data_IF_329771774268
#
_entry.id   IF_329771774268
#
_cell.length_a   1.000
_cell.length_b   1.000
_cell.length_c   1.000
_cell.angle_alpha   90.00
_cell.angle_beta   90.00
_cell.angle_gamma   90.00
#
_symmetry.space_group_name_H-M   'P 1'
#
loop_
_entity.id
_entity.type
_entity.pdbx_description
1 polymer ?
#
# COMPACT_ATOMS: atom_id res chain seq x y z
N UNK A 1 22.21 4.78 -44.63
CA UNK A 1 21.81 3.42 -43.93
C UNK A 1 21.48 3.93 -42.49
N UNK A 2 20.40 4.70 -42.35
CA UNK A 2 20.17 5.03 -41.15
C UNK A 2 19.38 4.27 -40.18
N UNK A 3 20.33 3.66 -38.52
CA UNK A 3 20.26 3.11 -37.50
C UNK A 3 19.12 3.53 -36.62
N UNK A 4 17.85 3.51 -36.52
CA UNK A 4 17.19 4.42 -35.94
C UNK A 4 16.71 3.36 -34.38
N UNK A 5 17.42 4.13 -33.38
CA UNK A 5 17.65 3.71 -32.00
C UNK A 5 16.43 3.64 -31.63
N UNK A 6 15.63 2.20 -31.62
CA UNK A 6 14.33 2.30 -30.54
C UNK A 6 14.59 2.30 -29.39
N UNK A 7 15.07 3.67 -28.32
CA UNK A 7 15.36 3.69 -26.70
C UNK A 7 13.59 2.86 -26.40
N UNK A 8 13.42 1.54 -26.33
CA UNK A 8 12.75 1.45 -25.33
C UNK A 8 12.84 1.82 -23.75
N UNK A 9 11.57 3.05 -23.78
CA UNK A 9 11.15 3.22 -22.64
C UNK A 9 11.07 1.97 -21.65
N UNK A 10 11.67 2.17 -20.79
CA UNK A 10 11.29 1.12 -19.58
C UNK A 10 10.27 2.21 -18.52
N UNK A 11 9.16 2.28 -18.48
CA UNK A 11 8.28 2.43 -17.80
C UNK A 11 8.63 2.35 -16.14
N UNK A 12 9.12 2.90 -15.83
CA UNK A 12 9.25 2.98 -13.94
C UNK A 12 7.78 2.96 -13.11
N UNK A 13 7.32 1.88 -13.48
CA UNK A 13 5.91 2.01 -12.42
C UNK A 13 6.03 2.00 -11.72
N UNK A 14 5.73 2.77 -10.67
CA UNK A 14 5.87 2.91 -8.90
C UNK A 14 4.92 2.17 -8.76
N UNK A 15 4.99 0.83 -8.02
CA UNK A 15 3.77 0.02 -7.24
C UNK A 15 3.14 1.31 -6.41
N UNK A 16 2.08 0.54 -6.44
CA UNK A 16 1.02 1.50 -4.81
C UNK A 16 1.52 1.17 -3.96
N UNK A 17 0.12 1.85 -2.93
CA UNK A 17 0.46 1.86 -1.90
C UNK A 17 -0.61 0.72 -1.55
N UNK A 18 0.08 -0.67 -0.59
CA UNK A 18 -0.40 -1.27 0.51
C UNK A 18 -1.53 -0.94 1.01
N UNK A 19 -2.64 -1.24 0.94
CA UNK A 19 -3.75 -0.86 2.12
C UNK A 19 -3.29 -0.78 3.31
N UNK A 20 -2.84 0.01 4.19
CA UNK A 20 -2.70 -0.35 5.80
C UNK A 20 -4.09 -0.38 6.02
N UNK A 21 -4.66 -1.48 6.87
CA UNK A 21 -5.63 -1.66 7.67
C UNK A 21 -5.61 -1.14 9.34
N UNK A 22 -6.22 0.18 9.38
CA UNK A 22 -6.42 0.86 10.56
C UNK A 22 -6.30 -0.28 11.37
N UNK A 23 -5.18 0.07 12.43
CA UNK A 23 -5.16 -0.63 13.81
C UNK A 23 -6.33 -1.12 14.91
N UNK A 24 -6.63 -1.99 14.82
CA UNK A 24 -7.85 -3.09 15.12
C UNK A 24 -7.70 -2.45 16.35
N UNK A 25 -8.68 -1.49 17.03
CA UNK A 25 -8.71 -1.73 18.57
C UNK A 25 -8.76 -2.75 18.87
N UNK A 26 -8.60 -3.49 20.02
CA UNK A 26 -8.75 -4.75 20.77
C UNK A 26 -10.42 -5.06 21.08
N UNK A 27 -11.40 -4.48 20.37
CA UNK A 27 -12.83 -5.35 20.86
C UNK A 27 -12.81 -6.72 20.58
N UNK A 28 -13.10 -7.21 21.94
CA UNK A 28 -13.26 -8.68 22.15
C UNK A 28 -14.82 -9.03 22.01
N UNK A 29 -15.27 -8.44 21.03
CA UNK A 29 -16.35 -9.07 20.55
C UNK A 29 -16.31 -10.08 19.66
N UNK A 30 -16.69 -11.30 20.29
CA UNK A 30 -16.21 -12.43 19.25
C UNK A 30 -15.59 -12.52 17.89
N UNK A 31 -15.56 -13.95 17.49
CA UNK A 31 -14.79 -14.44 16.27
C UNK A 31 -15.56 -13.84 14.75
N UNK A 32 -16.18 -12.45 14.86
CA UNK A 32 -16.45 -12.41 13.60
C UNK A 32 -14.99 -12.20 12.35
N UNK A 33 -15.53 -12.86 11.15
CA UNK A 33 -14.72 -11.99 9.83
C UNK A 33 -15.13 -10.58 9.46
N UNK A 34 -13.30 -10.13 9.29
CA UNK A 34 -13.55 -9.01 8.54
C UNK A 34 -13.08 -8.46 7.76
N UNK A 35 -14.05 -7.87 6.92
CA UNK A 35 -13.31 -7.51 5.53
C UNK A 35 -13.73 -6.37 4.80
N UNK A 36 -12.38 -5.70 4.43
CA UNK A 36 -11.85 -4.77 4.16
C UNK A 36 -11.74 -4.56 2.53
N UNK A 37 -12.44 -3.68 1.53
CA UNK A 37 -12.22 -3.36 0.24
C UNK A 37 -11.55 -2.20 0.03
N UNK A 38 -10.47 -1.88 -0.56
CA UNK A 38 -9.78 -0.67 -0.88
C UNK A 38 -9.61 -0.53 -2.54
N UNK A 39 -10.19 0.71 -3.20
CA UNK A 39 -9.62 0.63 -4.62
C UNK A 39 -8.57 1.97 -4.67
N UNK A 40 -7.83 2.02 -5.24
CA UNK A 40 -6.68 3.36 -5.44
C UNK A 40 -6.65 3.53 -6.77
N UNK A 41 -6.88 4.45 -7.02
CA UNK A 41 -6.46 4.72 -8.59
C UNK A 41 -5.81 6.42 -8.52
N UNK A 42 -4.67 5.97 -9.16
CA UNK A 42 -3.72 6.60 -9.52
C UNK A 42 -3.89 8.30 -10.95
N UNK A 43 -3.27 8.84 -10.72
CA UNK A 43 -3.41 9.65 -11.68
C UNK A 43 -2.05 10.61 -11.53
N UNK A 44 -1.11 10.31 -12.91
CA UNK A 44 -0.02 10.36 -13.35
C UNK A 44 -0.05 11.37 -14.33
N UNK A 45 1.05 13.10 -13.93
CA UNK A 45 0.48 13.91 -15.22
C UNK A 45 1.70 12.84 -16.14
N UNK A 46 1.17 12.89 -17.94
CA UNK A 46 1.51 12.22 -18.89
C UNK A 46 1.57 11.05 -19.26
N UNK A 47 0.94 10.00 -18.30
CA UNK A 47 0.77 8.52 -18.08
C UNK A 47 -0.52 7.94 -18.02
N UNK A 48 -0.38 7.05 -18.50
CA UNK A 48 -2.28 6.78 -17.98
C UNK A 48 -2.66 6.24 -17.32
N UNK A 49 -3.53 6.42 -16.38
CA UNK A 49 -4.03 6.17 -14.72
C UNK A 49 -4.25 4.82 -14.74
N UNK A 50 -4.29 4.70 -13.45
CA UNK A 50 -4.51 2.97 -13.31
C UNK A 50 -5.35 2.48 -11.92
N UNK A 51 -5.96 1.66 -11.33
CA UNK A 51 -6.20 0.89 -10.30
C UNK A 51 -5.70 -0.20 -9.93
N UNK A 52 -5.76 -0.06 -8.19
CA UNK A 52 -5.87 -0.95 -8.02
C UNK A 52 -6.47 -1.29 -6.79
N UNK A 53 -7.12 -2.28 -6.79
CA UNK A 53 -8.21 -2.79 -6.18
C UNK A 53 -7.29 -4.08 -4.99
N UNK A 54 -7.81 -3.68 -3.54
CA UNK A 54 -7.32 -4.39 -2.59
C UNK A 54 -8.43 -5.18 -1.90
N UNK A 55 -8.64 -6.07 -1.75
CA UNK A 55 -9.35 -7.06 -0.87
C UNK A 55 -8.65 -7.95 0.57
N UNK A 56 -8.79 -7.14 1.89
CA UNK A 56 -8.26 -7.99 2.60
C UNK A 56 -9.25 -8.74 3.41
N UNK A 57 -8.75 -9.46 4.27
CA UNK A 57 -9.92 -10.74 5.32
C UNK A 57 -9.11 -10.65 6.58
N UNK A 58 -9.75 -10.62 7.71
CA UNK A 58 -8.75 -10.72 8.89
C UNK A 58 -10.26 -11.77 9.71
N UNK A 59 -9.37 -12.66 10.16
CA UNK A 59 -10.35 -13.59 11.13
C UNK A 59 -9.19 -13.80 12.64
N UNK A 60 -9.33 -13.38 13.43
CA UNK A 60 -8.23 -13.29 14.80
C UNK A 60 -6.53 -13.18 14.37
N UNK A 61 -6.62 -14.08 14.44
CA UNK A 61 -4.55 -13.91 14.16
C UNK A 61 -4.51 -14.16 12.33
N UNK A 62 -5.33 -14.61 11.57
CA UNK A 62 -5.49 -14.88 10.34
C UNK A 62 -5.39 -13.96 9.59
N UNK A 63 -4.27 -13.34 8.80
CA UNK A 63 -4.71 -12.29 7.88
C UNK A 63 -4.73 -12.83 6.53
N UNK A 64 -5.43 -12.53 5.56
CA UNK A 64 -5.48 -12.87 4.17
C UNK A 64 -5.40 -11.72 3.31
N UNK A 65 -4.88 -11.18 2.34
CA UNK A 65 -5.15 -10.68 1.07
C UNK A 65 -5.43 -10.79 -0.65
N UNK A 66 -5.83 -10.31 -1.03
CA UNK A 66 -5.51 -10.18 -2.46
C UNK A 66 -5.72 -9.52 -3.44
N UNK A 67 -4.90 -8.72 -3.91
CA UNK A 67 -4.22 -7.44 -4.61
C UNK A 67 -4.33 -7.72 -6.48
N UNK A 68 -4.42 -6.41 -7.26
CA UNK A 68 -4.38 -6.16 -8.63
C UNK A 68 -3.72 -5.17 -8.72
N UNK A 69 -2.76 -4.64 -9.81
CA UNK A 69 -1.86 -4.15 -10.13
C UNK A 69 -0.52 -3.54 -9.04
N UNK A 70 -0.60 -3.88 -7.74
CA UNK A 70 -0.20 -3.47 -6.48
C UNK A 70 1.69 -3.94 -7.07
N UNK A 71 1.63 -5.13 -7.09
CA UNK A 71 3.57 -5.15 -7.33
C UNK A 71 3.85 -4.81 -8.60
N UNK A 72 2.88 -4.73 -9.89
CA UNK A 72 3.38 -4.36 -10.88
C UNK A 72 1.78 -4.15 -11.53
N UNK A 73 2.13 -3.70 -12.95
CA UNK A 73 0.87 -3.34 -13.30
C UNK A 73 0.34 -4.71 -14.32
N UNK A 74 -0.95 -5.14 -14.56
CA UNK A 74 -1.43 -6.39 -15.14
C UNK A 74 -0.78 -7.81 -14.25
N UNK A 75 -0.61 -7.80 -12.96
CA UNK A 75 -0.31 -8.43 -11.74
C UNK A 75 -1.41 -8.39 -10.86
N UNK A 76 -1.47 -9.66 -10.58
CA UNK A 76 -2.23 -10.16 -9.06
C UNK A 76 -1.05 -10.86 -8.04
N UNK A 77 -1.79 -11.10 -7.04
CA UNK A 77 -1.16 -11.20 -5.80
C UNK A 77 -1.99 -11.85 -4.59
N UNK A 78 -2.11 -12.87 -3.69
CA UNK A 78 -2.50 -13.56 -2.68
C UNK A 78 -1.32 -13.49 -2.22
N UNK A 79 -1.64 -13.08 -0.43
CA UNK A 79 -0.99 -13.22 0.07
C UNK A 79 -1.60 -13.72 1.62
N UNK A 80 -0.93 -13.91 2.59
CA UNK A 80 -1.39 -15.24 3.91
C UNK A 80 -0.09 -14.11 4.84
N UNK A 81 -0.79 -14.19 6.23
CA UNK A 81 -0.27 -13.00 7.12
C UNK A 81 -0.83 -13.34 8.59
N UNK A 82 -0.39 -13.22 9.65
CA UNK A 82 -0.40 -13.54 10.95
C UNK A 82 -0.48 -12.12 11.70
N UNK A 83 -1.71 -12.06 12.50
CA UNK A 83 -1.74 -10.89 13.15
C UNK A 83 -1.46 -10.71 14.22
N UNK A 84 -0.31 -9.95 14.83
CA UNK A 84 0.01 -9.37 16.59
C UNK A 84 -0.59 -8.22 16.71
N UNK A 85 -1.27 -7.85 18.22
CA UNK A 85 -1.34 -6.81 18.62
C UNK A 85 -1.18 -6.68 20.06
N UNK A 86 -1.08 -5.71 20.58
CA UNK A 86 -0.49 -5.50 22.36
C UNK A 86 -0.40 -4.35 22.45
N UNK A 87 -0.60 -3.97 23.57
CA UNK A 87 -0.78 -3.08 24.22
C UNK A 87 -2.25 -2.12 24.88
N UNK A 88 -2.07 -1.00 25.69
CA UNK A 88 -3.43 -0.63 25.78
C UNK A 88 -3.45 1.10 25.38
N UNK A 89 -2.14 1.88 25.98
CA UNK A 89 -2.29 3.59 26.27
C UNK A 89 -1.61 3.65 24.41
N UNK A 90 -0.51 2.83 24.40
CA UNK A 90 0.12 2.70 22.74
C UNK A 90 -0.38 1.35 22.60
N UNK A 91 -1.11 1.28 21.13
CA UNK A 91 -1.31 0.70 20.82
C UNK A 91 -0.42 -0.19 19.33
N UNK A 92 0.13 -1.03 19.25
CA UNK A 92 0.67 -2.00 18.65
C UNK A 92 1.05 -3.15 17.82
N UNK A 93 0.15 -2.70 16.42
CA UNK A 93 -0.11 -4.01 15.43
C UNK A 93 1.14 -4.37 14.60
N UNK A 94 1.47 -5.53 14.40
CA UNK A 94 2.50 -6.29 13.46
C UNK A 94 1.80 -7.43 12.52
N UNK A 95 1.91 -7.21 10.98
CA UNK A 95 1.14 -8.34 10.20
C UNK A 95 2.35 -9.32 9.71
N UNK A 96 3.20 -9.99 10.19
CA UNK A 96 4.14 -10.24 8.73
C UNK A 96 3.34 -11.40 7.88
N UNK A 97 3.97 -10.86 7.01
CA UNK A 97 3.39 -11.83 5.76
C UNK A 97 4.30 -12.59 4.31
N UNK A 98 3.51 -13.32 3.51
CA UNK A 98 4.00 -13.45 2.73
C UNK A 98 2.93 -13.63 1.67
N UNK A 99 3.28 -13.63 0.12
CA UNK A 99 2.74 -13.34 -0.98
C UNK A 99 3.21 -14.18 -2.02
N UNK A 100 2.46 -14.98 -3.00
CA UNK A 100 2.39 -15.04 -4.41
C UNK A 100 2.18 -13.91 -5.26
N UNK A 101 3.10 -14.10 -5.90
CA UNK A 101 2.48 -12.68 -6.72
C UNK A 101 2.78 -13.31 -8.47
N UNK A 102 2.00 -13.17 -9.23
CA UNK A 102 1.29 -13.50 -11.07
C UNK A 102 0.69 -13.09 -11.51
N UNK A 103 1.42 -12.88 -12.94
CA UNK A 103 1.01 -12.14 -13.80
C UNK A 103 2.33 -11.54 -14.28
N UNK A 104 2.23 -10.03 -14.92
CA UNK A 104 3.61 -9.68 -15.45
C UNK A 104 4.84 -9.94 -14.90
N UNK A 105 4.46 -9.82 -13.81
CA UNK A 105 5.92 -10.35 -12.63
C UNK A 105 5.05 -11.32 -11.78
N UNK A 106 6.39 -12.09 -12.15
CA UNK A 106 5.75 -13.57 -10.97
C UNK A 106 6.97 -13.81 -9.93
N UNK A 107 6.52 -14.25 -8.81
CA UNK A 107 7.68 -14.32 -7.75
C UNK A 107 6.89 -14.34 -5.99
N UNK A 108 7.83 -14.56 -5.50
CA UNK A 108 7.21 -14.61 -4.06
C UNK A 108 7.76 -13.23 -3.54
N UNK A 109 6.36 -12.62 -2.12
CA UNK A 109 7.45 -11.21 -1.79
C UNK A 109 6.84 -11.98 -0.19
N UNK A 110 7.97 -11.61 0.58
CA UNK A 110 8.14 -11.48 1.66
C UNK A 110 7.48 -9.93 2.21
N UNK A 111 6.32 -10.10 3.11
CA UNK A 111 6.34 -8.52 3.61
C UNK A 111 5.57 -7.92 4.83
N UNK A 112 5.71 -6.93 5.38
CA UNK A 112 4.91 -6.67 6.76
C UNK A 112 4.48 -5.59 6.53
N UNK A 113 3.23 -5.18 7.46
CA UNK A 113 2.72 -4.32 8.37
C UNK A 113 2.52 -4.02 9.18
N UNK A 114 3.13 -3.12 9.64
CA UNK A 114 3.08 -2.32 11.19
C UNK A 114 2.51 -0.97 11.66
N UNK A 115 1.72 -0.68 12.61
CA UNK A 115 1.12 0.28 12.89
C UNK A 115 1.03 0.47 14.62
N UNK A 116 1.76 1.90 14.93
CA UNK A 116 1.85 2.18 16.28
C UNK A 116 0.76 3.31 16.16
N UNK A 117 -0.62 3.18 17.17
CA UNK A 117 -1.41 4.08 17.58
C UNK A 117 -1.23 4.69 18.99
N UNK A 118 -1.28 6.17 19.01
CA UNK A 118 -1.44 6.78 20.53
C UNK A 118 -2.74 7.95 20.40
N UNK A 119 -3.62 7.99 21.12
CA UNK A 119 -4.49 8.60 21.31
C UNK A 119 -5.65 9.08 19.42
N UNK A 120 -4.76 10.19 19.16
CA UNK A 120 -5.50 10.81 17.64
C UNK A 120 -3.99 10.67 16.60
N UNK A 121 -3.14 9.73 16.90
CA UNK A 121 -1.78 10.12 16.18
C UNK A 121 -1.71 8.51 15.97
N UNK A 122 -1.25 8.07 14.58
CA UNK A 122 -0.73 6.90 14.00
C UNK A 122 0.40 7.08 13.22
N UNK A 123 1.51 6.34 13.45
CA UNK A 123 2.30 6.12 12.63
C UNK A 123 1.97 4.29 11.85
N UNK A 124 2.34 3.86 10.72
CA UNK A 124 1.89 3.08 9.94
C UNK A 124 2.96 2.71 9.17
N UNK A 125 3.07 1.39 8.42
CA UNK A 125 3.78 1.22 8.00
C UNK A 125 3.81 -0.30 7.19
N UNK A 126 4.02 -0.38 5.61
CA UNK A 126 3.84 -0.92 5.07
C UNK A 126 4.97 -1.77 4.09
N UNK A 127 5.81 -2.57 4.17
CA UNK A 127 7.00 -3.36 3.47
C UNK A 127 6.80 -4.44 2.81
N UNK A 128 7.28 -4.37 1.79
CA UNK A 128 7.90 -5.85 0.99
C UNK A 128 8.88 -5.78 0.05
N UNK A 129 9.34 -7.21 -0.16
CA UNK A 129 10.08 -7.34 -0.88
C UNK A 129 10.01 -8.60 -2.52
N UNK A 130 9.67 -8.42 -3.03
CA UNK A 130 9.27 -9.29 -4.15
C UNK A 130 10.41 -9.70 -5.10
N UNK A 131 10.65 -11.11 -5.11
CA UNK A 131 11.56 -11.87 -5.48
C UNK A 131 11.01 -12.58 -6.66
N UNK A 132 11.59 -11.57 -7.95
CA UNK A 132 11.11 -11.90 -9.53
C UNK A 132 11.74 -12.99 -9.83
N UNK A 133 11.18 -14.80 -10.21
CA UNK A 133 11.66 -15.81 -10.57
C UNK A 133 11.55 -15.87 -11.76
N UNK A 134 11.28 -15.20 -12.94
CA UNK A 134 11.66 -15.10 -14.10
C UNK A 134 13.22 -14.23 -13.97
N UNK A 135 13.13 -13.20 -13.32
CA UNK A 135 14.66 -12.06 -13.66
C UNK A 135 15.21 -11.88 -12.29
N UNK A 136 16.16 -11.46 -11.75
CA UNK A 136 16.71 -11.22 -10.91
C UNK A 136 16.43 -9.21 -10.83
N UNK A 137 16.67 -9.08 -12.44
CA UNK A 137 16.24 -7.58 -13.14
C UNK A 137 14.65 -7.03 -12.33
N UNK A 138 14.16 -8.05 -11.91
CA UNK A 138 12.77 -7.89 -11.53
C UNK A 138 12.44 -7.65 -10.12
N UNK A 139 13.42 -8.05 -9.18
CA UNK A 139 13.29 -7.72 -7.68
C UNK A 139 13.14 -6.16 -7.79
N UNK A 140 12.25 -6.38 -6.68
CA UNK A 140 12.19 -5.08 -6.05
C UNK A 140 11.66 -4.72 -5.06
N UNK A 141 12.24 -3.99 -4.12
CA UNK A 141 11.46 -3.26 -2.56
C UNK A 141 11.04 -2.11 -2.64
N UNK A 142 9.92 -2.35 -1.70
CA UNK A 142 8.39 -1.29 -1.28
C UNK A 142 8.60 -1.00 -0.21
N UNK A 143 8.20 0.24 0.11
CA UNK A 143 7.93 0.62 1.54
C UNK A 143 6.95 2.01 1.52
N UNK A 144 6.18 1.82 2.07
CA UNK A 144 5.07 3.10 2.59
C UNK A 144 4.72 3.46 3.81
N UNK A 145 5.92 4.50 4.58
CA UNK A 145 5.76 4.98 5.64
C UNK A 145 4.56 6.18 5.48
N UNK A 146 3.23 5.98 6.76
CA UNK A 146 2.47 7.06 7.06
C UNK A 146 2.45 7.45 8.68
N UNK A 147 2.46 8.69 8.52
CA UNK A 147 2.11 9.69 9.55
C UNK A 147 0.51 10.17 9.52
N UNK A 148 -0.69 9.29 10.82
CA UNK A 148 -1.96 10.15 10.52
C UNK A 148 -2.18 10.60 11.52
N UNK A 149 -2.53 11.91 11.72
CA UNK A 149 -3.66 12.95 12.53
C UNK A 149 -5.06 12.98 12.40
N UNK A 150 -6.21 11.71 13.38
CA UNK A 150 -7.37 11.52 13.19
C UNK A 150 -7.92 12.78 14.49
N UNK A 151 -8.12 14.44 13.91
CA UNK A 151 -8.55 15.32 14.79
C UNK A 151 -10.49 15.17 15.38
N UNK A 152 -10.77 14.27 14.44
CA UNK A 152 -12.10 14.02 15.11
C UNK A 152 -12.51 12.82 13.70
N UNK A 153 -13.59 11.81 14.14
CA UNK A 153 -14.12 10.70 13.70
C UNK A 153 -14.10 10.90 12.26
N UNK A 154 -14.45 11.38 11.47
CA UNK A 154 -14.87 11.94 10.34
C UNK A 154 -13.49 12.26 9.27
N UNK A 155 -12.75 13.03 10.32
CA UNK A 155 -11.52 13.50 9.07
C UNK A 155 -9.87 12.81 9.68
N UNK A 156 -9.35 11.91 8.58
CA UNK A 156 -7.99 12.12 8.72
C UNK A 156 -6.84 12.75 7.90
N UNK A 157 -6.03 13.42 8.36
CA UNK A 157 -5.07 14.20 7.86
C UNK A 157 -3.54 13.53 8.08
N UNK A 158 -2.35 13.66 7.21
CA UNK A 158 -1.12 12.86 7.22
C UNK A 158 -0.06 13.53 6.17
N UNK A 159 0.86 13.02 6.43
CA UNK A 159 2.05 12.91 5.66
C UNK A 159 2.10 11.29 5.35
N UNK A 160 2.82 11.37 4.14
CA UNK A 160 3.19 9.95 3.54
C UNK A 160 4.36 10.33 2.84
N UNK A 161 5.16 8.55 2.90
CA UNK A 161 6.06 8.75 1.56
C UNK A 161 6.27 7.50 1.29
N UNK A 162 6.25 7.14 -0.17
CA UNK A 162 6.53 5.83 -1.16
C UNK A 162 8.19 6.16 -1.20
N UNK A 163 8.90 4.79 -0.99
CA UNK A 163 10.15 3.91 -1.61
C UNK A 163 10.32 2.89 -2.59
N UNK A 164 10.30 3.02 -3.30
CA UNK A 164 10.70 2.00 -4.18
C UNK A 164 11.98 1.92 -5.08
N UNK A 165 12.74 0.44 -4.93
CA UNK A 165 14.03 0.00 -5.28
C UNK A 165 13.52 -1.15 -6.17
N UNK A 166 13.72 -1.23 -7.47
CA UNK A 166 14.12 -1.86 -8.25
C UNK A 166 15.80 -2.13 -8.13
N UNK A 167 15.85 -3.77 -8.20
CA UNK A 167 17.13 -4.32 -8.51
C UNK A 167 18.05 -3.30 -9.57
N UNK A 168 19.45 -2.99 -8.74
CA UNK A 168 20.06 -2.23 -9.64
C UNK A 168 20.39 -0.89 -9.99
N UNK A 169 19.09 -0.20 -9.44
CA UNK A 169 18.29 1.67 -9.45
C UNK A 169 18.89 1.95 -8.58
N UNK A 170 18.58 3.51 -8.61
CA UNK A 170 18.79 4.57 -7.54
C UNK A 170 17.32 4.32 -6.81
N UNK A 171 17.36 4.51 -5.42
CA UNK A 171 16.07 4.75 -4.58
C UNK A 171 15.09 5.64 -5.08
N UNK A 172 14.46 5.38 -5.56
CA UNK A 172 13.20 6.11 -6.04
C UNK A 172 12.16 6.58 -4.35
N UNK A 173 12.11 8.09 -3.90
CA UNK A 173 11.29 8.62 -2.82
C UNK A 173 10.58 9.49 -3.02
N UNK A 174 9.19 8.88 -2.97
CA UNK A 174 8.00 10.14 -3.35
C UNK A 174 7.78 10.51 -1.86
N UNK A 175 7.14 11.81 -1.49
CA UNK A 175 6.54 12.55 -0.32
C UNK A 175 5.43 13.25 -0.43
N UNK A 176 4.82 13.14 0.23
CA UNK A 176 3.34 13.80 -0.09
C UNK A 176 2.76 13.75 1.50
N UNK A 177 1.37 14.48 1.35
CA UNK A 177 0.48 14.69 2.21
C UNK A 177 -1.13 13.47 1.71
N UNK A 178 -2.06 13.37 2.44
CA UNK A 178 -3.11 13.27 2.56
C UNK A 178 -4.45 13.89 3.39
N UNK A 179 -5.20 13.77 2.86
CA UNK A 179 -6.17 14.24 3.63
C UNK A 179 -7.58 12.97 3.34
N UNK A 180 -8.17 12.65 4.19
CA UNK A 180 -9.21 11.35 4.38
C UNK A 180 -10.65 12.10 4.85
N UNK A 181 -11.61 11.44 4.42
CA UNK A 181 -12.84 12.09 5.10
C UNK A 181 -13.29 10.40 4.96
N UNK A 182 -14.09 10.03 6.57
CA UNK A 182 -14.93 9.12 6.79
C UNK A 182 -16.23 9.22 7.09
N UNK A 183 -17.27 8.52 6.20
CA UNK A 183 -18.41 8.39 6.50
C UNK A 183 -19.22 6.72 6.76
N UNK A 184 -19.80 6.81 7.96
CA UNK A 184 -20.15 4.88 8.08
C UNK A 184 -19.23 4.42 7.71
N UNK A 185 -18.93 3.27 7.02
CA UNK A 185 -18.21 2.07 6.47
C UNK A 185 -17.72 2.81 5.31
N UNK A 186 -17.77 3.42 4.93
CA UNK A 186 -16.60 4.42 3.54
C UNK A 186 -15.84 5.20 4.31
N UNK A 187 -14.29 5.27 3.48
CA UNK A 187 -13.37 6.16 3.35
C UNK A 187 -12.74 6.50 2.08
N UNK A 188 -12.66 8.00 1.71
CA UNK A 188 -12.53 8.50 0.72
C UNK A 188 -11.49 9.28 1.22
N UNK A 189 -9.53 8.57 0.75
CA UNK A 189 -8.70 9.68 0.96
C UNK A 189 -7.66 9.90 -0.82
N UNK A 190 -7.63 11.31 -0.41
CA UNK A 190 -6.42 11.85 -1.56
C UNK A 190 -5.38 12.14 -1.00
N UNK A 191 -4.45 11.62 -1.69
CA UNK A 191 -2.46 11.54 -1.62
C UNK A 191 -2.22 12.68 -2.18
N UNK A 192 -1.18 13.06 -2.23
CA UNK A 192 -0.60 14.44 -2.92
C UNK A 192 0.83 14.20 -2.66
N UNK A 193 1.46 13.60 -3.88
CA UNK A 193 2.69 13.40 -3.53
C UNK A 193 3.52 14.17 -4.42
N UNK A 194 4.78 14.46 -3.93
CA UNK A 194 5.79 15.56 -5.22
C UNK A 194 4.70 17.04 -5.36
N UNK A 195 4.48 17.49 -4.48
CA UNK A 195 3.43 18.99 -4.47
C UNK A 195 4.51 19.88 -4.47
N UNK A 196 4.85 20.86 -5.73
CA UNK A 196 5.47 22.08 -5.82
C UNK A 196 6.64 21.37 -6.59
N UNK A 197 7.31 19.50 -6.65
CA UNK A 197 8.48 19.80 -8.06
C UNK A 197 7.70 19.32 -8.77
N UNK A 198 8.47 18.41 -9.73
CA UNK A 198 8.19 18.04 -11.56
C UNK A 198 7.58 17.05 -10.90
N UNK A 199 6.34 16.46 -11.66
CA UNK A 199 5.64 14.98 -11.78
C UNK A 199 4.85 14.76 -10.41
N UNK A 200 3.92 15.46 -9.98
CA UNK A 200 3.46 15.49 -8.89
C UNK A 200 2.21 14.13 -9.17
N UNK A 201 2.38 13.39 -8.40
CA UNK A 201 1.14 11.66 -8.50
C UNK A 201 0.11 12.63 -7.33
N UNK A 202 -1.38 12.15 -8.11
CA UNK A 202 -2.16 12.22 -6.82
C UNK A 202 -3.37 10.75 -6.97
N UNK A 203 -3.34 10.52 -5.88
CA UNK A 203 -4.21 8.96 -5.45
C UNK A 203 -5.09 9.21 -4.79
N UNK A 204 -6.55 8.61 -5.64
CA UNK A 204 -7.61 8.36 -4.76
C UNK A 204 -8.13 6.78 -4.69
N UNK A 205 -8.11 6.88 -2.82
CA UNK A 205 -8.41 6.01 -2.33
C UNK A 205 -9.84 6.11 -2.26
N UNK A 206 -10.56 5.00 -2.39
CA UNK A 206 -11.77 4.56 -1.35
C UNK A 206 -11.69 3.32 -0.97
N UNK A 207 -12.18 3.32 0.43
CA UNK A 207 -12.31 2.11 1.19
C UNK A 207 -13.14 2.18 1.59
N UNK A 208 -13.55 0.44 2.05
CA UNK A 208 -14.91 0.09 3.10
C UNK A 208 -14.61 -1.28 3.47
N UNK A 209 -15.19 -1.22 5.02
CA UNK A 209 -15.30 -2.34 5.76
C UNK A 209 -16.48 -3.09 6.09
N UNK A 210 -16.73 -4.13 6.43
CA UNK A 210 -18.01 -5.06 6.68
C UNK A 210 -17.70 -6.15 6.89
#
# INVERSE_FOLDING_TARGET
>A
MLLLAMSGWAQSQTPAPPHVSPAKSADNSGPSWQYQLSVDGYLIPNEDGYVQPTLSVDHKWLHLEARYNNENFRTGSLWAGYNFSWGKTWQFALTPMIGGVFGRTNGIAPGCEASLTWKKLEFSINNEYVFDTTSKSGNFYYNWPQFTYTPMQWLKLGLVAQRNKTFQTKLDVQRGFFVGVLHGRFGFTTYVFNAGWTDPTVVLELDTSF
#
